data_IF_303420363408
#
_entry.id   IF_303420363408
#
_cell.length_a   1.000
_cell.length_b   1.000
_cell.length_c   1.000
_cell.angle_alpha   90.00
_cell.angle_beta   90.00
_cell.angle_gamma   90.00
#
_symmetry.space_group_name_H-M   'P 1'
#
loop_
_entity.id
_entity.type
_entity.pdbx_description
1 polymer ?
#
# COMPACT_ATOMS: atom_id res chain seq x y z
N UNK A 1 -18.71 3.75 -1.17
CA UNK A 1 -17.16 2.46 -1.76
C UNK A 1 -16.60 3.49 -2.64
N UNK A 2 -15.09 3.74 -2.61
CA UNK A 2 -14.39 4.26 -2.96
C UNK A 2 -13.53 3.53 -4.09
N UNK A 3 -14.85 3.01 -5.00
CA UNK A 3 -14.36 2.21 -6.59
C UNK A 3 -13.66 2.49 -7.40
N UNK A 4 -13.16 3.84 -7.39
CA UNK A 4 -12.25 5.08 -8.37
C UNK A 4 -11.08 4.09 -8.09
N UNK A 5 -10.53 3.82 -6.79
CA UNK A 5 -9.21 3.68 -6.38
C UNK A 5 -9.14 2.16 -6.30
N UNK A 6 -9.76 1.09 -5.85
CA UNK A 6 -9.85 0.33 -5.52
C UNK A 6 -10.46 -1.05 -6.77
N UNK A 7 -11.20 -0.25 -7.42
CA UNK A 7 -11.82 -1.02 -8.84
C UNK A 7 -10.87 -1.42 -10.21
N UNK A 8 -11.22 -2.53 -10.91
CA UNK A 8 -10.48 -2.67 -12.22
C UNK A 8 -10.68 -1.76 -13.16
N UNK A 9 -9.98 -0.82 -13.04
CA UNK A 9 -10.37 -0.18 -14.51
C UNK A 9 -8.43 0.14 -15.41
N UNK A 10 -8.27 0.61 -16.34
CA UNK A 10 -7.12 0.52 -16.98
C UNK A 10 -6.24 1.83 -16.56
N UNK A 11 -6.68 2.96 -16.01
CA UNK A 11 -6.03 3.71 -15.55
C UNK A 11 -6.77 4.11 -14.25
N UNK A 12 -6.30 5.17 -13.38
CA UNK A 12 -6.71 6.00 -12.40
C UNK A 12 -6.05 7.24 -12.64
N UNK A 13 -6.80 8.59 -13.67
CA UNK A 13 -6.74 9.64 -13.99
C UNK A 13 -6.32 10.73 -13.09
N UNK A 14 -6.94 9.88 -12.48
CA UNK A 14 -7.15 11.18 -10.93
C UNK A 14 -6.39 11.13 -9.99
N UNK A 15 -5.38 9.93 -9.99
CA UNK A 15 -3.87 9.98 -9.59
C UNK A 15 -2.79 10.33 -10.36
N UNK A 16 -2.91 10.00 -11.90
CA UNK A 16 -2.14 10.21 -13.03
C UNK A 16 -2.22 9.49 -14.11
N UNK A 17 -1.98 10.22 -14.87
CA UNK A 17 -2.32 9.27 -16.48
C UNK A 17 -1.60 8.23 -16.68
N UNK A 18 -0.46 8.32 -15.75
CA UNK A 18 0.06 6.53 -15.81
C UNK A 18 -0.04 5.87 -14.45
N UNK A 19 -0.99 5.91 -14.31
CA UNK A 19 -1.47 5.31 -12.92
C UNK A 19 -2.47 4.41 -13.39
N UNK A 20 -1.62 2.84 -13.28
CA UNK A 20 -2.96 1.93 -13.38
C UNK A 20 -4.18 2.03 -12.64
N UNK A 21 -5.16 1.15 -12.73
CA UNK A 21 -6.55 0.91 -12.10
C UNK A 21 -5.73 0.20 -10.83
N UNK A 22 -6.77 0.18 -9.73
CA UNK A 22 -6.56 -1.02 -8.37
C UNK A 22 -4.99 -0.16 -7.93
N UNK A 23 -4.46 1.36 -7.98
CA UNK A 23 -3.16 1.86 -7.81
C UNK A 23 -3.46 2.04 -5.72
N UNK A 24 -4.43 1.93 -5.38
CA UNK A 24 -4.72 1.94 -3.85
C UNK A 24 -3.92 0.16 -3.31
N UNK A 25 -3.68 -1.16 -4.40
CA UNK A 25 -3.85 -2.24 -4.17
C UNK A 25 -2.34 -2.19 -4.03
N UNK A 26 -1.97 -1.38 -5.55
CA UNK A 26 -0.24 -1.11 -5.72
C UNK A 26 0.37 -1.08 -4.71
N UNK A 27 0.10 0.77 -4.06
CA UNK A 27 0.31 1.37 -2.89
C UNK A 27 0.65 0.88 -1.38
N UNK A 28 -0.68 -0.17 -1.20
CA UNK A 28 -1.12 -1.13 0.31
C UNK A 28 0.66 -2.05 0.00
N UNK A 29 0.49 -2.66 -1.50
CA UNK A 29 1.31 -3.60 -1.14
C UNK A 29 3.39 -2.95 -1.34
N UNK A 30 3.61 -1.54 -1.83
CA UNK A 30 4.81 -0.98 -1.00
C UNK A 30 5.08 -0.53 0.63
N UNK A 31 3.31 -0.47 1.11
CA UNK A 31 3.54 0.16 2.46
C UNK A 31 4.21 -1.28 2.93
N UNK A 32 3.42 -2.55 2.75
CA UNK A 32 3.56 -3.92 3.27
C UNK A 32 5.11 -4.43 3.37
N UNK A 33 5.56 -4.00 2.05
CA UNK A 33 7.00 -4.14 1.49
C UNK A 33 7.83 -3.72 2.73
N UNK A 34 7.39 -2.21 2.80
CA UNK A 34 8.43 -1.33 3.51
C UNK A 34 8.19 -1.52 4.67
N UNK A 35 7.44 -2.27 5.42
CA UNK A 35 7.42 -2.17 6.75
C UNK A 35 7.69 -3.98 6.93
N UNK A 36 7.57 -4.81 6.30
CA UNK A 36 8.60 -6.01 6.65
C UNK A 36 10.17 -5.90 6.10
N UNK A 37 10.40 -4.62 5.88
CA UNK A 37 11.93 -4.26 5.70
C UNK A 37 12.49 -3.49 7.20
N UNK A 38 11.67 -2.73 7.37
CA UNK A 38 12.47 -2.01 8.59
C UNK A 38 11.35 -3.15 10.00
N UNK A 39 11.05 -4.43 10.01
CA UNK A 39 10.74 -5.66 11.29
C UNK A 39 10.81 -6.85 10.13
N UNK A 40 12.18 -7.19 10.14
CA UNK A 40 13.09 -8.67 9.59
C UNK A 40 12.22 -9.32 10.94
N UNK A 41 11.94 -9.33 12.04
CA UNK A 41 11.65 -9.65 13.24
C UNK A 41 10.38 -10.60 12.99
N UNK A 42 9.41 -9.77 11.84
CA UNK A 42 7.74 -10.12 11.60
C UNK A 42 7.76 -10.62 10.84
N UNK A 43 6.81 -11.94 10.77
CA UNK A 43 6.77 -12.90 9.66
C UNK A 43 5.35 -12.48 9.32
N UNK A 44 4.63 -12.50 7.77
CA UNK A 44 3.69 -12.19 7.26
C UNK A 44 2.48 -12.82 8.04
N UNK A 45 2.50 -13.61 8.61
CA UNK A 45 1.13 -13.93 9.42
C UNK A 45 1.02 -13.25 10.27
N UNK A 46 2.06 -12.81 11.12
CA UNK A 46 2.15 -11.50 12.12
C UNK A 46 0.95 -10.18 12.01
N UNK A 47 2.08 -9.83 10.80
CA UNK A 47 1.26 -8.56 10.21
C UNK A 47 -0.06 -8.91 9.79
N UNK A 48 -0.52 -9.71 8.91
CA UNK A 48 -2.11 -9.81 8.42
C UNK A 48 -2.92 -10.36 9.94
N UNK A 49 -2.77 -10.95 11.15
CA UNK A 49 -2.96 -10.59 12.25
C UNK A 49 -3.54 -9.10 12.70
N UNK A 50 -2.66 -8.26 12.49
CA UNK A 50 -2.63 -7.10 13.16
C UNK A 50 -3.49 -6.49 12.19
N UNK A 51 -4.94 -6.09 12.90
CA UNK A 51 -5.90 -5.36 12.11
C UNK A 51 -5.98 -3.39 12.37
N UNK A 52 -4.90 -2.75 12.99
CA UNK A 52 -5.03 -1.50 12.67
C UNK A 52 -3.94 -1.14 11.61
N UNK A 53 -4.63 -0.95 10.37
CA UNK A 53 -4.14 -0.78 9.13
C UNK A 53 -3.03 0.96 9.15
N UNK A 54 -3.50 2.05 10.58
CA UNK A 54 -3.00 2.91 10.30
C UNK A 54 -1.86 2.74 11.12
N UNK A 55 -1.54 1.92 12.25
CA UNK A 55 -0.31 1.49 12.83
C UNK A 55 0.53 0.86 11.84
N UNK A 56 0.13 -0.11 11.08
CA UNK A 56 1.09 -0.48 10.20
C UNK A 56 1.81 0.48 8.94
N UNK A 57 0.70 1.78 8.82
CA UNK A 57 1.22 2.76 7.87
C UNK A 57 2.33 3.73 8.22
N UNK A 58 2.19 3.65 9.83
CA UNK A 58 3.46 4.95 10.33
C UNK A 58 4.48 4.09 10.40
N UNK A 59 4.57 2.36 10.85
CA UNK A 59 5.10 1.92 11.48
C UNK A 59 6.24 1.60 10.24
N UNK A 60 5.74 1.19 8.75
CA UNK A 60 6.15 0.85 7.35
C UNK A 60 7.60 2.34 7.12
N UNK A 61 7.48 3.37 7.92
CA UNK A 61 8.07 4.56 6.99
C UNK A 61 7.54 4.74 5.77
N UNK A 62 7.43 4.22 5.19
CA UNK A 62 6.99 4.41 3.42
C UNK A 62 6.63 5.89 3.21
N UNK A 63 8.03 6.37 2.33
CA UNK A 63 8.23 7.28 1.68
C UNK A 63 7.93 7.39 0.47
N UNK A 64 7.61 7.20 -0.77
CA UNK A 64 7.51 7.11 -2.17
C UNK A 64 8.64 7.98 -2.98
N UNK A 65 9.75 7.41 -2.95
CA UNK A 65 10.51 8.12 -3.64
C UNK A 65 10.32 9.13 -4.87
N UNK A 66 10.54 10.07 -4.32
CA UNK A 66 10.51 11.23 -5.66
C UNK A 66 11.04 10.91 -6.68
N UNK A 67 10.45 10.02 -7.99
CA UNK A 67 11.39 10.26 -9.15
C UNK A 67 11.06 11.63 -10.52
#
# INVERSE_FOLDING_TARGET
MKQRYLGERPKTLEVGEQCPGRIAQWVGWQIVNSYMKNHPDVTLQQLMQTADAQAIFKASQYKPSRR
#
